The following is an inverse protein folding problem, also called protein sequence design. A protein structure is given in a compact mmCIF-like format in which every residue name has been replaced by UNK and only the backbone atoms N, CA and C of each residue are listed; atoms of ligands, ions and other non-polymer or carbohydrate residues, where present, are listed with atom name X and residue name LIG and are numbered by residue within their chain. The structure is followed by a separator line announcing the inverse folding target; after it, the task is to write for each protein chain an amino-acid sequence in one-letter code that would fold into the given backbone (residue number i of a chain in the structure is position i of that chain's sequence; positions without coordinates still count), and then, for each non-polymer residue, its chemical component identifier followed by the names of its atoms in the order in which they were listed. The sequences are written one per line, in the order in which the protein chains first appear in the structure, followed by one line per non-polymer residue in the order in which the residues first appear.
data_IF_589899407781
#
_entry.id   IF_589899407781
#
_cell.length_a   1.000
_cell.length_b   1.000
_cell.length_c   1.000
_cell.angle_alpha   90.00
_cell.angle_beta   90.00
_cell.angle_gamma   90.00
#
_symmetry.space_group_name_H-M   'P 1'
#
loop_
_entity.id
_entity.type
_entity.pdbx_description
1 polymer ?
#
# COMPACT_ATOMS: atom_id res chain seq x y z
N UNK A 1 3.19 -7.96 15.72
CA UNK A 1 2.35 -7.42 14.52
C UNK A 1 1.30 -6.19 15.29
N UNK A 2 1.41 -5.37 15.81
CA UNK A 2 0.03 -4.47 16.26
C UNK A 2 -1.14 -4.44 15.56
N UNK A 3 -2.11 -4.87 16.64
CA UNK A 3 -3.22 -4.93 15.48
C UNK A 3 -4.17 -3.61 15.93
N UNK A 4 -3.93 -2.91 14.81
CA UNK A 4 -4.69 -1.67 15.00
C UNK A 4 -5.69 -1.58 13.65
N UNK A 5 -7.29 -1.69 14.32
CA UNK A 5 -8.25 -1.65 13.23
C UNK A 5 -7.82 -0.44 12.21
N UNK A 6 -7.97 -1.22 10.85
CA UNK A 6 -7.87 0.20 9.79
C UNK A 6 -8.06 0.97 9.54
N UNK A 7 -9.48 1.54 10.41
CA UNK A 7 -9.70 3.14 10.30
C UNK A 7 -8.83 3.99 11.14
N UNK A 8 -8.67 3.01 12.13
CA UNK A 8 -7.72 3.70 12.97
C UNK A 8 -6.38 4.46 12.33
N UNK A 9 -5.70 3.16 11.79
CA UNK A 9 -4.94 3.32 10.95
C UNK A 9 -4.42 4.40 10.03
N UNK A 10 -5.57 4.28 9.05
CA UNK A 10 -6.10 5.90 8.58
C UNK A 10 -6.01 7.04 9.32
N UNK A 11 -7.14 7.26 9.88
CA UNK A 11 -6.91 8.48 10.99
C UNK A 11 -5.51 8.63 11.75
N UNK A 12 -4.91 7.96 12.13
CA UNK A 12 -3.51 8.14 12.23
C UNK A 12 -2.52 9.12 11.10
N UNK A 13 -2.76 8.46 10.02
CA UNK A 13 -2.30 9.04 8.88
C UNK A 13 -2.68 10.12 8.42
N UNK A 14 -4.25 10.68 8.50
CA UNK A 14 -4.64 11.51 8.12
C UNK A 14 -3.95 12.93 9.43
N UNK A 15 -4.28 12.62 10.45
CA UNK A 15 -3.66 13.42 11.98
C UNK A 15 -2.29 13.88 11.19
N UNK A 16 -1.50 12.75 10.81
CA UNK A 16 -0.03 13.39 10.95
C UNK A 16 -0.28 14.11 9.52
N UNK A 17 -0.86 13.84 8.66
CA UNK A 17 -0.72 14.89 7.71
C UNK A 17 -1.00 16.30 7.84
N UNK A 18 -2.07 16.48 8.27
CA UNK A 18 -3.02 17.70 9.19
C UNK A 18 -1.28 17.82 9.95
N UNK A 19 -1.16 17.76 11.04
CA UNK A 19 -0.37 18.38 11.52
C UNK A 19 0.98 18.64 11.01
N UNK A 20 1.25 18.13 10.08
CA UNK A 20 2.30 18.22 9.10
C UNK A 20 2.34 19.10 8.35
N UNK A 21 0.62 19.73 7.76
CA UNK A 21 0.76 21.52 6.80
C UNK A 21 1.98 22.27 6.85
N UNK A 22 2.57 22.60 7.93
CA UNK A 22 3.16 23.43 7.84
C UNK A 22 4.44 23.52 8.63
N UNK A 23 5.22 21.71 8.63
CA UNK A 23 6.20 21.60 9.43
C UNK A 23 6.91 20.76 8.40
N UNK A 24 8.09 20.64 8.23
CA UNK A 24 8.99 19.58 7.43
C UNK A 24 8.94 18.41 8.58
N UNK A 25 8.50 17.55 8.38
CA UNK A 25 8.27 16.41 8.92
C UNK A 25 7.73 15.11 8.05
N UNK A 26 8.84 14.09 8.17
CA UNK A 26 8.65 13.08 7.65
C UNK A 26 7.99 11.50 8.73
N UNK A 27 7.13 10.54 7.80
CA UNK A 27 6.22 9.52 8.22
C UNK A 27 6.70 8.27 7.26
N UNK A 28 7.59 7.57 7.34
CA UNK A 28 8.05 6.40 6.97
C UNK A 28 7.51 4.99 7.57
N UNK A 29 6.76 4.38 7.09
CA UNK A 29 5.69 3.36 7.20
C UNK A 29 5.60 2.16 6.54
N UNK A 30 5.60 0.89 7.14
CA UNK A 30 5.30 -0.59 6.23
C UNK A 30 3.94 -0.96 6.53
N UNK A 31 2.94 -1.18 5.80
CA UNK A 31 1.79 -2.11 6.40
C UNK A 31 1.22 -2.96 5.03
N UNK A 32 0.33 -3.53 5.52
CA UNK A 32 -0.28 -4.26 5.05
C UNK A 32 -2.04 -4.05 4.64
N UNK A 33 -1.87 -2.83 5.58
CA UNK A 33 -3.56 -2.19 5.13
C UNK A 33 -3.86 -1.23 4.07
N UNK A 34 -4.73 -2.01 3.10
CA UNK A 34 -5.17 -2.24 1.64
C UNK A 34 -6.10 -0.52 1.85
N UNK A 35 -6.57 -0.22 3.29
CA UNK A 35 -7.57 1.07 3.33
C UNK A 35 -6.18 2.25 3.13
N UNK A 36 -5.27 2.57 3.29
CA UNK A 36 -4.49 3.50 2.79
C UNK A 36 -3.73 3.82 1.29
N UNK A 37 -4.53 3.18 0.77
CA UNK A 37 -4.57 2.85 -1.12
C UNK A 37 -5.37 4.03 -1.43
N UNK A 38 -5.17 4.95 -0.86
CA UNK A 38 -6.08 6.11 -1.21
C UNK A 38 -5.48 7.87 -1.51
N UNK A 39 -5.68 8.05 -3.06
CA UNK A 39 -5.12 9.02 -3.80
C UNK A 39 -5.99 10.49 -3.22
N UNK A 40 -7.10 10.55 -2.30
CA UNK A 40 -7.29 11.62 -1.44
C UNK A 40 -6.80 11.54 -0.41
N UNK A 41 -5.99 10.66 0.38
CA UNK A 41 -5.10 10.60 1.57
C UNK A 41 -3.63 10.82 1.51
N UNK A 42 -3.28 10.43 0.10
CA UNK A 42 -1.58 9.90 -0.43
C UNK A 42 -1.64 10.63 -1.34
N UNK A 43 -0.45 11.20 -2.05
CA UNK A 43 -0.05 11.35 -3.26
C UNK A 43 0.49 9.91 -4.26
N UNK A 44 0.61 9.91 -5.55
CA UNK A 44 1.09 8.57 -6.04
C UNK A 44 2.83 8.20 -5.74
N UNK A 45 3.53 9.51 -5.27
CA UNK A 45 4.75 9.70 -5.40
C UNK A 45 4.93 9.01 -4.01
N UNK A 46 4.18 9.12 -3.43
CA UNK A 46 4.22 8.79 -1.45
C UNK A 46 3.52 7.00 -1.64
N UNK A 47 3.27 6.39 -2.42
CA UNK A 47 2.69 4.75 -2.03
C UNK A 47 4.09 4.40 -3.08
N UNK A 48 4.39 3.18 -2.03
CA UNK A 48 5.27 2.14 -2.82
C UNK A 48 4.99 0.90 -2.11
N UNK A 49 5.30 0.15 -3.28
CA UNK A 49 4.96 -1.61 -3.37
C UNK A 49 6.54 -2.14 -2.99
N UNK A 50 6.44 -3.37 -2.44
CA UNK A 50 7.28 -3.91 -2.38
C UNK A 50 6.96 -5.80 -3.09
N UNK A 51 7.57 -5.86 -3.76
CA UNK A 51 7.30 -7.46 -4.18
C UNK A 51 8.58 -8.17 -4.04
N UNK A 52 8.33 -9.46 -3.57
CA UNK A 52 9.14 -10.56 -3.62
C UNK A 52 9.77 -11.04 -4.66
N UNK A 53 11.32 -10.95 -5.70
CA UNK A 53 11.66 -11.99 -6.54
C UNK A 53 12.15 -13.21 -6.09
N UNK A 54 13.21 -13.97 -6.65
CA UNK A 54 13.31 -15.17 -6.57
C UNK A 54 14.14 -15.12 -5.21
N UNK A 55 15.34 -13.98 -5.55
CA UNK A 55 16.29 -14.13 -4.65
C UNK A 55 16.58 -12.19 -4.30
N UNK A 56 15.71 -11.38 -4.30
CA UNK A 56 15.74 -10.33 -3.73
C UNK A 56 14.03 -9.35 -3.78
N UNK A 57 13.78 -8.14 -3.15
CA UNK A 57 13.05 -7.93 -2.75
C UNK A 57 13.06 -6.29 -3.95
N UNK A 58 12.05 -6.16 -4.76
CA UNK A 58 12.13 -4.77 -5.46
C UNK A 58 11.08 -4.08 -5.25
N UNK A 59 11.35 -2.72 -4.94
CA UNK A 59 10.65 -1.79 -4.37
C UNK A 59 10.63 -1.15 -5.55
N UNK A 60 9.08 -0.77 -5.42
CA UNK A 60 8.66 0.62 -6.77
C UNK A 60 7.73 1.66 -6.73
N UNK A 61 7.58 2.30 -7.06
CA UNK A 61 6.17 3.32 -6.24
C UNK A 61 4.83 3.54 -7.31
N UNK A 62 3.70 3.69 -6.93
CA UNK A 62 2.39 3.52 -7.83
C UNK A 62 3.00 5.04 -8.78
N UNK A 63 3.43 6.16 -8.77
CA UNK A 63 3.64 6.89 -9.56
C UNK A 63 4.29 6.17 -11.37
N UNK A 64 4.68 4.87 -10.98
CA UNK A 64 5.57 4.55 -11.67
C UNK A 64 4.15 3.33 -13.17
N UNK A 65 3.36 3.49 -12.26
CA UNK A 65 2.13 2.89 -13.34
C UNK A 65 0.96 4.45 -13.66
N UNK A 66 0.94 4.45 -15.02
CA UNK A 66 -0.27 5.32 -15.54
C UNK A 66 -1.57 5.10 -15.01
N UNK A 67 -1.59 5.46 -13.63
CA UNK A 67 -2.76 5.39 -12.96
C UNK A 67 -3.79 6.81 -13.59
N UNK A 68 -4.91 7.19 -14.11
CA UNK A 68 -5.70 8.59 -13.76
C UNK A 68 -6.41 8.74 -12.48
N UNK A 69 -6.40 9.75 -12.10
CA UNK A 69 -6.60 10.40 -10.96
C UNK A 69 -7.99 9.97 -10.02
N UNK A 70 -8.94 9.46 -11.02
CA UNK A 70 -10.21 9.05 -11.27
C UNK A 70 -10.39 7.36 -10.45
N UNK A 71 -9.33 6.94 -11.06
CA UNK A 71 -9.24 5.66 -10.61
C UNK A 71 -9.16 5.01 -8.82
N UNK A 72 -10.02 3.99 -8.42
CA UNK A 72 -9.60 3.21 -7.50
C UNK A 72 -8.41 2.63 -7.12
N UNK A 73 -7.48 3.14 -6.37
CA UNK A 73 -6.02 2.51 -6.76
C UNK A 73 -6.36 1.02 -5.92
N UNK A 74 -7.23 0.76 -4.46
CA UNK A 74 -7.27 -0.25 -3.55
C UNK A 74 -7.97 -1.10 -4.39
N UNK A 75 -8.32 -0.74 -5.34
CA UNK A 75 -9.38 -2.27 -6.24
C UNK A 75 -8.66 -2.53 -7.10
N UNK A 76 -7.96 -2.06 -7.88
CA UNK A 76 -6.63 -2.07 -9.02
C UNK A 76 -5.63 -2.92 -8.32
N UNK A 77 -5.47 -2.52 -6.69
CA UNK A 77 -4.14 -3.40 -6.13
C UNK A 77 -5.24 -4.52 -5.77
N UNK A 78 -6.01 -4.71 -5.13
CA UNK A 78 -6.35 -6.13 -4.60
C UNK A 78 -7.15 -7.15 -5.65
N UNK A 79 -7.17 -6.70 -7.28
CA UNK A 79 -6.96 -7.28 -8.59
C UNK A 79 -5.61 -7.66 -8.87
N UNK A 80 -4.46 -7.55 -8.51
CA UNK A 80 -3.59 -7.62 -8.66
C UNK A 80 -2.27 -7.01 -9.75
N UNK A 81 -3.01 -5.44 -10.01
CA UNK A 81 -2.95 -4.57 -10.94
C UNK A 81 -1.02 -4.03 -10.92
N UNK A 82 -1.04 -4.27 -9.87
CA UNK A 82 0.32 -3.38 -9.26
C UNK A 82 0.98 -4.61 -8.80
N UNK A 83 1.18 -5.29 -8.97
CA UNK A 83 1.50 -6.59 -8.30
C UNK A 83 1.54 -6.68 -6.97
N UNK A 84 2.68 -7.34 -6.18
CA UNK A 84 2.66 -6.88 -4.62
C UNK A 84 1.66 -7.68 -4.13
N UNK A 85 0.95 -8.56 -4.23
CA UNK A 85 -0.32 -9.76 -3.75
C UNK A 85 0.43 -10.93 -3.19
N UNK A 86 0.02 -11.62 -2.28
CA UNK A 86 0.64 -12.41 -2.37
C UNK A 86 -0.10 -13.80 -3.54
N UNK A 87 0.90 -14.39 -4.07
CA UNK A 87 0.77 -15.57 -5.00
C UNK A 87 0.56 -16.90 -4.01
N UNK A 88 -0.71 -17.04 -3.77
CA UNK A 88 -1.11 -18.39 -3.52
C UNK A 88 -0.85 -19.43 -4.31
N UNK A 89 0.15 -19.86 -4.57
CA UNK A 89 0.55 -21.56 -5.62
C UNK A 89 -0.47 -22.53 -5.03
N UNK A 90 -1.28 -22.49 -5.61
CA UNK A 90 -2.30 -24.23 -5.41
C UNK A 90 -2.36 -24.51 -4.55
N UNK A 91 -3.06 -24.44 -3.40
CA UNK A 91 -3.57 -25.28 -2.24
C UNK A 91 -4.05 -26.88 -2.26
N UNK A 92 -4.08 -27.10 -3.40
CA UNK A 92 -4.23 -28.71 -4.17
C UNK A 92 -3.48 -29.72 -3.94
N UNK A 93 -2.08 -29.01 -3.32
CA UNK A 93 -1.21 -30.12 -3.60
C UNK A 93 -0.75 -30.57 -2.04
N UNK A 94 -1.41 -30.00 -0.81
CA UNK A 94 -1.32 -30.81 0.29
C UNK A 94 -2.33 -32.37 0.55
N UNK A 95 -2.03 -33.41 -0.04
CA UNK A 95 -2.45 -35.21 0.59
C UNK A 95 -2.19 -34.64 2.12
N UNK A 96 -2.93 -34.65 3.09
CA UNK A 96 -2.94 -35.58 3.98
C UNK A 96 -3.03 -37.05 3.64
#
# INVERSE_FOLDING_TARGET
MISLHSKLTYGIVELFLELSKNNESQLIATTHESLLLDLNLLRRDEIWFVEKEQNSSKLFSLDEFKVRNDKIVKKDYLLGRYGAIPIFKNFKNFNF
#
